data_IF_444755337465
#
_entry.id   IF_444755337465
#
_cell.length_a   1.000
_cell.length_b   1.000
_cell.length_c   1.000
_cell.angle_alpha   90.00
_cell.angle_beta   90.00
_cell.angle_gamma   90.00
#
_symmetry.space_group_name_H-M   'P 1'
#
loop_
_entity.id
_entity.type
_entity.pdbx_description
1 polymer ?
#
# COMPACT_ATOMS: atom_id res chain seq x y z
N UNK A 1 3.72 11.49 9.20
CA UNK A 1 3.03 11.51 9.25
C UNK A 1 2.00 12.99 8.60
N UNK A 2 2.84 13.79 8.30
CA UNK A 2 2.14 15.44 7.94
C UNK A 2 1.47 15.54 6.34
N UNK A 3 2.00 14.66 5.93
CA UNK A 3 1.22 14.72 4.83
C UNK A 3 -0.06 14.00 4.36
N UNK A 4 -0.49 12.53 5.44
CA UNK A 4 -2.15 12.26 6.01
C UNK A 4 -2.94 12.92 5.40
N UNK A 5 -2.58 14.54 6.49
CA UNK A 5 -3.90 15.51 6.32
C UNK A 5 -3.89 15.85 5.00
N UNK A 6 -2.96 16.68 4.37
CA UNK A 6 -3.09 16.86 2.87
C UNK A 6 -4.08 15.88 1.72
N UNK A 7 -3.91 14.68 2.12
CA UNK A 7 -4.13 13.71 1.18
C UNK A 7 -5.75 14.04 1.34
N UNK A 8 -6.04 13.94 2.48
CA UNK A 8 -7.37 13.78 3.00
C UNK A 8 -8.18 15.09 2.47
N UNK A 9 -7.38 16.87 2.74
CA UNK A 9 -8.27 17.62 2.65
C UNK A 9 -7.79 18.23 1.27
N UNK A 10 -6.85 18.37 0.73
CA UNK A 10 -6.32 18.98 -0.90
C UNK A 10 -5.46 18.11 -0.92
N UNK A 11 -5.89 16.72 -2.55
CA UNK A 11 -4.84 15.84 -3.05
C UNK A 11 -4.39 16.57 -3.69
N UNK A 12 -4.26 18.22 -4.20
CA UNK A 12 -3.67 18.17 -5.53
C UNK A 12 -2.49 19.18 -4.68
N UNK A 13 -2.94 19.72 -3.78
CA UNK A 13 -1.86 20.44 -2.64
C UNK A 13 -0.97 19.27 -2.33
N UNK A 14 -1.42 18.12 -2.23
CA UNK A 14 -0.14 17.51 -1.93
C UNK A 14 0.51 16.73 -2.61
N UNK A 15 0.15 16.60 -3.48
CA UNK A 15 0.82 16.48 -4.83
C UNK A 15 2.04 17.50 -5.15
N UNK A 16 1.89 19.22 -4.81
CA UNK A 16 2.24 19.97 -5.60
C UNK A 16 3.29 20.15 -4.20
N UNK A 17 2.96 19.77 -2.91
CA UNK A 17 3.99 19.50 -2.19
C UNK A 17 5.35 18.47 -2.46
N UNK A 18 4.76 17.53 -2.44
CA UNK A 18 5.23 15.92 -2.87
C UNK A 18 6.38 16.39 -4.01
N UNK A 19 6.51 17.44 -4.90
CA UNK A 19 6.91 17.75 -6.27
C UNK A 19 7.32 18.71 -6.15
N UNK A 20 7.31 19.73 -5.02
CA UNK A 20 8.07 20.47 -4.32
C UNK A 20 9.38 20.15 -3.64
N UNK A 21 9.11 19.47 -3.17
CA UNK A 21 9.86 17.94 -2.16
C UNK A 21 11.04 17.79 -2.76
N UNK A 22 10.44 16.96 -3.94
CA UNK A 22 11.64 16.18 -4.80
C UNK A 22 12.06 17.41 -5.56
N UNK A 23 11.51 18.36 -6.14
CA UNK A 23 12.77 19.83 -6.82
C UNK A 23 13.38 19.94 -6.04
N UNK A 24 13.37 20.86 -4.27
CA UNK A 24 14.36 20.61 -4.03
C UNK A 24 15.64 20.26 -3.22
N UNK A 25 15.24 18.86 -3.48
CA UNK A 25 16.33 17.57 -3.09
C UNK A 25 16.10 16.54 -3.86
N UNK A 26 16.03 16.39 -5.36
CA UNK A 26 16.05 15.48 -6.00
C UNK A 26 16.57 14.06 -5.76
N UNK A 27 17.77 13.95 -5.06
CA UNK A 27 18.46 12.90 -4.54
C UNK A 27 17.80 12.62 -2.62
N UNK A 28 16.73 12.98 -2.42
CA UNK A 28 16.13 12.89 -0.32
C UNK A 28 15.43 11.61 -1.06
N UNK A 29 15.79 10.47 -0.60
CA UNK A 29 14.91 9.53 -0.45
C UNK A 29 13.74 9.30 0.51
N UNK A 30 13.79 10.66 1.36
CA UNK A 30 13.07 11.37 2.29
C UNK A 30 11.72 12.00 1.16
N UNK A 31 12.34 12.89 0.50
CA UNK A 31 11.63 13.48 -0.58
C UNK A 31 10.70 12.13 -1.81
N UNK A 32 11.63 11.58 -2.25
CA UNK A 32 10.83 10.80 -3.43
C UNK A 32 10.21 9.90 -2.37
N UNK A 33 10.30 9.55 -1.42
CA UNK A 33 9.52 8.15 -0.57
C UNK A 33 7.93 8.61 -0.40
N UNK A 34 8.35 10.18 0.23
CA UNK A 34 6.84 11.24 0.65
C UNK A 34 6.05 11.18 -0.79
N UNK A 35 6.86 11.62 -1.49
CA UNK A 35 5.81 12.31 -2.89
C UNK A 35 5.54 10.93 -3.71
N UNK A 36 6.54 9.83 -3.50
CA UNK A 36 5.45 8.66 -4.05
C UNK A 36 4.64 7.76 -3.22
N UNK A 37 4.46 8.21 -2.25
CA UNK A 37 3.46 7.55 -1.08
C UNK A 37 2.23 8.18 -1.30
N UNK A 38 2.31 9.49 -1.70
CA UNK A 38 0.84 9.92 -2.16
C UNK A 38 0.41 10.04 -3.43
N UNK A 39 1.22 9.40 -4.08
CA UNK A 39 0.64 9.15 -5.73
C UNK A 39 0.03 8.06 -5.42
N UNK A 40 0.95 6.96 -5.01
CA UNK A 40 0.27 5.12 -4.71
C UNK A 40 -1.30 5.23 -4.16
N UNK A 41 -1.49 6.63 -2.79
CA UNK A 41 -2.41 6.21 -2.27
C UNK A 41 -3.82 7.12 -3.04
N UNK A 42 -3.01 7.82 -3.75
CA UNK A 42 -4.02 9.04 -4.69
C UNK A 42 -4.25 7.98 -6.57
N UNK A 43 -3.73 6.83 -6.00
CA UNK A 43 -3.84 5.70 -7.39
C UNK A 43 -2.98 6.53 -8.58
N UNK A 44 -2.33 7.24 -8.80
CA UNK A 44 -1.34 7.58 -9.77
C UNK A 44 0.04 6.60 -9.61
N UNK A 45 -0.24 5.43 -9.89
CA UNK A 45 0.52 4.01 -9.61
C UNK A 45 1.60 3.94 -10.50
N UNK A 46 1.84 4.25 -11.59
CA UNK A 46 2.95 4.86 -13.21
C UNK A 46 3.81 5.54 -12.43
N UNK A 47 3.29 6.47 -12.17
CA UNK A 47 4.33 8.01 -11.43
C UNK A 47 4.71 7.45 -10.36
N UNK A 48 4.46 6.83 -9.26
CA UNK A 48 4.69 5.90 -8.05
C UNK A 48 5.94 4.86 -7.90
N UNK A 49 5.16 4.16 -9.25
CA UNK A 49 6.43 3.08 -9.01
C UNK A 49 7.77 3.56 -10.19
N UNK A 50 8.01 4.46 -10.72
CA UNK A 50 8.50 5.14 -11.87
C UNK A 50 9.96 5.56 -10.16
N UNK A 51 8.95 6.78 -9.29
CA UNK A 51 9.84 6.65 -8.01
C UNK A 51 10.22 5.84 -7.21
N UNK A 52 9.52 4.81 -7.14
CA UNK A 52 9.81 3.95 -5.66
C UNK A 52 11.25 3.11 -6.39
N UNK A 53 10.90 2.51 -7.58
CA UNK A 53 11.70 2.01 -7.96
C UNK A 53 13.20 2.63 -8.41
N UNK A 54 13.23 3.75 -8.88
CA UNK A 54 14.49 4.42 -8.58
C UNK A 54 15.02 5.08 -7.40
N UNK A 55 14.05 4.89 -6.25
CA UNK A 55 14.71 5.20 -5.09
C UNK A 55 15.47 3.96 -4.03
N UNK A 56 14.68 2.38 -4.52
CA UNK A 56 15.09 1.41 -4.50
C UNK A 56 16.88 1.30 -4.96
N UNK A 57 17.37 1.48 -6.19
CA UNK A 57 18.98 1.62 -6.49
C UNK A 57 19.38 2.04 -5.63
N UNK A 58 19.30 3.63 -5.14
CA UNK A 58 20.12 3.76 -4.29
C UNK A 58 19.87 3.52 -2.67
N UNK A 59 19.18 2.33 -2.52
CA UNK A 59 19.09 2.17 -1.00
C UNK A 59 19.80 0.25 -0.83
N UNK A 60 20.90 0.23 -0.29
CA UNK A 60 21.48 -1.26 0.22
C UNK A 60 20.35 -1.63 0.98
N UNK A 61 19.60 -1.21 1.89
CA UNK A 61 18.43 -1.98 2.34
C UNK A 61 17.13 -1.12 1.94
N UNK A 62 16.03 -1.14 1.72
CA UNK A 62 14.86 -0.86 1.37
C UNK A 62 14.31 -1.04 2.61
N UNK A 63 13.38 0.26 3.22
CA UNK A 63 12.53 -0.07 4.32
C UNK A 63 11.24 -0.30 3.39
N UNK A 64 10.42 -1.12 4.58
CA UNK A 64 9.40 -1.83 4.63
C UNK A 64 8.27 -1.23 3.98
N UNK A 65 8.21 0.12 4.01
CA UNK A 65 7.05 1.11 3.32
C UNK A 65 7.27 1.32 2.15
N UNK A 66 8.47 1.13 1.80
CA UNK A 66 8.99 1.30 0.09
C UNK A 66 8.42 -0.05 -0.46
N UNK A 67 8.80 -1.03 0.24
CA UNK A 67 8.23 -2.31 -1.00
C UNK A 67 6.97 -1.96 -1.31
N UNK A 68 5.91 -1.73 -0.04
CA UNK A 68 4.36 -2.24 0.39
C UNK A 68 3.75 -1.20 -0.81
N UNK A 69 4.26 0.45 -1.02
CA UNK A 69 4.35 1.00 -2.02
C UNK A 69 4.12 0.67 -3.60
N UNK A 70 5.50 0.29 -3.59
CA UNK A 70 6.41 -0.35 -4.96
C UNK A 70 4.83 -1.83 -5.30
N UNK A 71 4.67 -2.87 -4.54
CA UNK A 71 3.96 -3.56 -4.50
C UNK A 71 2.29 -2.67 -4.98
N UNK A 72 1.83 -2.22 -3.92
CA UNK A 72 0.91 -1.43 -4.20
C UNK A 72 1.08 -1.07 -5.75
N UNK A 73 1.68 -0.15 -6.09
CA UNK A 73 1.57 0.16 -7.37
C UNK A 73 2.04 -0.07 -8.86
N UNK A 74 2.70 -1.62 -8.71
CA UNK A 74 2.73 -2.62 -9.34
C UNK A 74 1.84 -3.76 -9.73
N UNK A 75 1.07 -4.01 -8.76
CA UNK A 75 -0.05 -4.93 -8.55
C UNK A 75 -1.28 -4.15 -9.02
N UNK A 76 -1.70 -2.72 -8.91
CA UNK A 76 -2.50 -1.91 -9.65
C UNK A 76 -2.31 -1.69 -11.04
N UNK A 77 -0.92 -1.78 -11.33
CA UNK A 77 -0.85 -1.65 -12.81
C UNK A 77 -0.20 -3.13 -13.73
N UNK A 78 -1.08 -4.22 -12.45
CA UNK A 78 -1.03 -5.71 -13.37
C UNK A 78 0.08 -6.19 -13.41
N UNK A 79 1.39 -5.88 -13.35
CA UNK A 79 2.95 -6.13 -12.86
C UNK A 79 3.00 -7.14 -11.82
N UNK A 80 2.48 -8.10 -12.03
CA UNK A 80 2.01 -8.85 -10.63
C UNK A 80 3.75 -9.85 -10.51
N UNK A 81 4.03 -10.24 -11.14
CA UNK A 81 5.51 -10.90 -10.35
C UNK A 81 6.46 -9.68 -9.86
N UNK A 82 6.41 -9.09 -10.31
CA UNK A 82 7.59 -7.83 -9.93
C UNK A 82 6.43 -7.36 -8.45
N UNK A 83 5.36 -7.08 -8.70
CA UNK A 83 4.42 -6.52 -7.11
C UNK A 83 4.94 -7.81 -6.37
N UNK A 84 4.84 -8.96 -6.80
CA UNK A 84 5.01 -10.51 -5.57
C UNK A 84 6.50 -9.93 -4.69
N UNK A 85 7.50 -9.92 -5.95
CA UNK A 85 8.82 -9.69 -4.92
C UNK A 85 8.97 -8.68 -4.28
N UNK A 86 8.26 -7.75 -4.35
CA UNK A 86 8.51 -6.65 -2.77
C UNK A 86 7.46 -7.42 -1.90
N UNK A 87 6.46 -7.80 -2.24
CA UNK A 87 5.62 -8.44 -1.51
C UNK A 87 6.67 -9.34 0.09
N UNK A 88 7.26 -10.44 -0.67
CA UNK A 88 8.23 -11.42 0.34
C UNK A 88 8.99 -10.41 1.22
N UNK A 89 9.33 -8.74 1.07
CA UNK A 89 10.22 -8.20 1.79
C UNK A 89 9.25 -7.84 2.85
N UNK A 90 7.98 -7.85 3.16
CA UNK A 90 7.20 -7.59 3.88
C UNK A 90 6.91 -9.09 4.28
N UNK A 91 7.71 -10.02 4.39
CA UNK A 91 7.12 -11.22 5.66
C UNK A 91 7.81 -10.59 6.87
N UNK A 92 6.89 -10.93 7.43
CA UNK A 92 7.45 -10.29 9.61
C UNK A 92 6.48 -9.01 9.99
N UNK A 93 5.67 -8.43 8.86
CA UNK A 93 5.27 -6.98 8.94
C UNK A 93 4.59 -7.15 10.18
N UNK A 94 4.61 -5.75 11.19
CA UNK A 94 3.28 -5.84 12.07
C UNK A 94 2.08 -4.81 11.71
N UNK A 95 2.28 -4.15 10.49
CA UNK A 95 1.51 -3.21 10.21
C UNK A 95 0.43 -3.52 9.57
N UNK A 96 -1.38 -3.80 9.78
CA UNK A 96 -1.55 -4.47 9.13
C UNK A 96 -2.14 -4.13 7.48
N UNK A 97 -1.32 -2.89 6.71
CA UNK A 97 -1.96 -2.30 5.64
C UNK A 97 -0.54 -2.87 5.01
N UNK A 98 0.67 -3.67 5.42
CA UNK A 98 1.40 -4.38 4.89
C UNK A 98 1.27 -5.73 4.60
N UNK A 99 0.50 -6.31 5.65
CA UNK A 99 0.04 -7.35 5.88
C UNK A 99 -1.07 -7.50 4.67
N UNK A 100 -2.26 -6.96 4.19
CA UNK A 100 -2.78 -7.30 3.16
C UNK A 100 -1.64 -7.05 1.75
N UNK A 101 -0.42 -6.85 1.63
CA UNK A 101 -0.18 -6.80 0.62
C UNK A 101 0.73 -8.63 0.23
N UNK A 102 0.99 -8.99 1.67
CA UNK A 102 1.37 -10.47 1.84
C UNK A 102 0.03 -11.59 1.77
N UNK A 103 -1.07 -11.20 2.24
CA UNK A 103 -2.02 -12.21 1.57
C UNK A 103 -2.15 -12.47 0.63
N UNK A 104 -2.36 -11.10 -0.45
CA UNK A 104 -2.70 -10.71 -1.55
C UNK A 104 -1.38 -11.62 -2.51
N UNK A 105 -0.18 -11.48 -2.53
CA UNK A 105 1.00 -12.39 -2.97
C UNK A 105 0.90 -13.69 -2.49
N UNK A 106 0.50 -13.92 -1.18
CA UNK A 106 0.27 -15.01 -0.83
C UNK A 106 -0.75 -16.00 -1.75
N UNK A 107 -1.95 -15.65 -1.69
CA UNK A 107 -3.24 -15.96 -2.54
C UNK A 107 -2.77 -16.12 -4.06
N UNK A 108 -2.23 -15.33 -4.47
CA UNK A 108 -1.31 -15.32 -5.81
C UNK A 108 -0.95 -16.64 -5.98
N UNK A 109 -0.04 -16.82 -5.13
CA UNK A 109 0.99 -17.66 -5.35
C UNK A 109 0.50 -19.16 -5.03
N UNK A 110 -0.95 -19.23 -4.49
CA UNK A 110 -1.84 -20.73 -4.26
C UNK A 110 -1.25 -20.86 -2.92
N UNK A 111 -0.71 -20.07 -2.22
CA UNK A 111 -0.55 -20.76 -0.38
C UNK A 111 -1.76 -19.76 0.51
N UNK A 112 -3.16 -20.37 0.17
CA UNK A 112 -4.00 -20.09 0.97
C UNK A 112 -3.89 -20.11 2.60
N UNK A 113 -3.02 -21.28 2.83
CA UNK A 113 -3.07 -21.01 4.29
C UNK A 113 -2.00 -19.90 5.13
N UNK A 114 -1.07 -19.71 4.02
CA UNK A 114 -0.03 -18.46 4.14
C UNK A 114 -1.27 -17.13 4.52
N UNK A 115 -2.11 -16.85 2.90
CA UNK A 115 -2.78 -16.01 3.05
C UNK A 115 -3.66 -15.20 3.77
N UNK A 116 -4.27 -16.28 4.71
CA UNK A 116 -5.59 -16.82 5.95
C UNK A 116 -4.44 -16.34 7.35
N UNK A 117 -3.35 -17.00 7.10
CA UNK A 117 -2.65 -16.32 8.55
C UNK A 117 -2.53 -14.89 8.71
N UNK A 118 -1.73 -14.35 7.09
CA UNK A 118 -1.78 -13.09 7.48
C UNK A 118 -3.30 -12.07 7.30
N UNK A 119 -3.93 -12.75 6.79
CA UNK A 119 -5.24 -11.94 6.76
C UNK A 119 -5.86 -12.12 8.72
N UNK A 120 -5.70 -12.96 9.38
CA UNK A 120 -6.23 -13.13 10.74
C UNK A 120 -5.18 -12.12 11.27
N UNK A 121 -3.80 -12.02 11.19
CA UNK A 121 -2.74 -10.92 11.83
C UNK A 121 -2.90 -9.98 11.91
N UNK A 122 -3.81 -9.88 10.39
CA UNK A 122 -4.24 -8.18 9.89
C UNK A 122 -5.59 -7.74 10.93
N UNK A 123 -6.60 -8.78 11.83
CA UNK A 123 -8.08 -8.73 12.05
C UNK A 123 -7.17 -8.45 13.74
N UNK A 124 -6.33 -9.31 13.52
CA UNK A 124 -6.03 -9.96 15.40
C UNK A 124 -5.60 -8.44 16.09
N UNK A 125 -5.12 -7.50 14.81
CA UNK A 125 -4.02 -6.26 15.27
C UNK A 125 -5.05 -4.87 15.02
N UNK A 126 -5.86 -4.96 14.30
CA UNK A 126 -6.95 -4.20 13.96
C UNK A 126 -7.99 -4.70 13.32
N UNK A 127 -9.47 -5.03 14.86
CA UNK A 127 -10.63 -5.41 14.36
C UNK A 127 -11.48 -4.69 13.27
N UNK A 128 -10.99 -3.49 13.07
CA UNK A 128 -11.90 -2.88 11.95
C UNK A 128 -11.57 -3.26 10.91
N UNK A 129 -10.19 -4.07 9.98
CA UNK A 129 -10.61 -4.16 9.15
C UNK A 129 -11.47 -5.61 8.57
N UNK A 130 -12.03 -5.75 9.52
CA UNK A 130 -13.03 -7.43 9.32
C UNK A 130 -14.31 -6.47 9.34
N UNK A 131 -15.25 -5.47 9.74
CA UNK A 131 -16.10 -4.30 10.00
C UNK A 131 -16.02 -3.65 9.06
N UNK A 132 -15.23 -2.84 8.88
CA UNK A 132 -15.18 -1.74 8.21
C UNK A 132 -13.76 -1.13 7.07
N UNK A 133 -12.53 -2.02 6.59
CA UNK A 133 -12.11 -1.97 6.14
C UNK A 133 -12.00 -0.97 4.98
N UNK A 134 -13.00 -0.48 3.91
CA UNK A 134 -13.15 0.78 3.63
C UNK A 134 -12.75 2.05 4.76
N UNK A 135 -13.06 2.10 5.63
CA UNK A 135 -12.67 3.41 6.67
C UNK A 135 -11.64 3.40 7.36
N UNK A 136 -10.91 2.28 7.46
CA UNK A 136 -9.43 1.71 7.97
C UNK A 136 -8.82 1.95 6.22
N UNK A 137 -8.82 2.05 5.30
CA UNK A 137 -8.12 2.33 3.82
C UNK A 137 -8.47 4.16 3.76
N UNK A 138 -9.12 4.53 3.90
CA UNK A 138 -9.45 6.21 3.90
C UNK A 138 -8.94 6.64 5.22
N UNK A 139 -8.50 5.87 6.27
CA UNK A 139 -7.94 6.60 7.15
C UNK A 139 -6.42 6.46 7.02
N UNK A 140 -5.73 5.52 5.72
CA UNK A 140 -4.59 5.34 5.51
C UNK A 140 -4.73 6.48 4.49
N UNK A 141 -5.47 7.49 4.03
CA UNK A 141 -5.34 8.41 3.59
C UNK A 141 -5.57 7.56 1.64
N UNK A 142 -5.80 6.45 1.61
CA UNK A 142 -6.33 6.23 -0.04
C UNK A 142 -7.24 7.04 -0.55
N UNK A 143 -7.39 7.12 -1.54
CA UNK A 143 -8.63 7.96 -2.45
C UNK A 143 -9.93 6.24 -2.57
N UNK A 144 -10.75 6.67 -3.14
CA UNK A 144 -12.00 6.28 -3.40
C UNK A 144 -11.39 4.77 -4.20
N UNK A 145 -11.24 4.71 -4.98
CA UNK A 145 -10.86 3.74 -6.32
C UNK A 145 -9.66 3.20 -5.79
N UNK A 146 -8.89 3.75 -5.43
CA UNK A 146 -7.02 3.04 -4.88
C UNK A 146 -7.89 2.03 -3.69
N UNK A 147 -8.87 2.79 -2.47
CA UNK A 147 -8.83 1.83 -1.25
C UNK A 147 -10.17 0.68 -2.03
N UNK A 148 -11.15 0.52 -2.85
CA UNK A 148 -12.05 0.02 -3.21
C UNK A 148 -11.57 -1.50 -4.29
N UNK A 149 -10.29 -0.66 -4.62
CA UNK A 149 -9.55 -1.65 -5.29
C UNK A 149 -8.47 -2.98 -4.38
N UNK A 150 -7.92 -1.97 -3.55
CA UNK A 150 -7.12 -2.56 -2.39
C UNK A 150 -7.59 -3.99 -1.84
N UNK A 151 -9.28 -3.24 -1.49
CA UNK A 151 -10.13 -3.74 -0.78
C UNK A 151 -11.09 -4.98 -1.56
N UNK A 152 -10.81 -5.13 -3.08
CA UNK A 152 -11.62 -6.43 -4.10
C UNK A 152 -10.39 -7.43 -3.94
N UNK A 153 -9.15 -6.95 -4.04
CA UNK A 153 -7.66 -7.51 -4.39
C UNK A 153 -7.75 -8.50 -2.74
N UNK A 154 -8.43 -8.15 -1.74
CA UNK A 154 -8.06 -8.65 -0.47
C UNK A 154 -9.33 -9.24 0.14
N UNK A 155 -10.60 -9.21 -0.82
CA UNK A 155 -11.58 -9.94 -0.80
C UNK A 155 -11.34 -11.52 -1.39
N UNK A 156 -11.19 -11.24 -2.72
CA UNK A 156 -10.31 -12.38 -3.48
C UNK A 156 -9.08 -13.30 -2.86
N UNK A 157 -8.31 -12.73 -2.17
CA UNK A 157 -7.52 -13.63 -1.20
C UNK A 157 -7.78 -13.75 0.01
N UNK A 158 -9.14 -13.77 0.20
CA UNK A 158 -9.60 -14.70 1.12
C UNK A 158 -10.47 -13.82 2.55
N UNK A 159 -10.20 -12.34 2.51
CA UNK A 159 -10.57 -11.53 3.33
C UNK A 159 -12.69 -11.39 3.48
N UNK A 160 -13.06 -12.24 4.73
CA UNK A 160 -14.19 -12.17 5.02
C UNK A 160 -14.78 -10.83 5.71
N UNK A 161 -15.36 -10.17 4.82
CA UNK A 161 -16.20 -8.91 5.74
C UNK A 161 -17.15 -9.75 6.25
N UNK A 162 -17.87 -8.88 7.77
CA UNK A 162 -18.60 -9.40 8.50
C UNK A 162 -20.02 -9.38 7.91
N UNK A 163 -20.52 -10.39 7.37
CA UNK A 163 -21.96 -10.46 7.03
C UNK A 163 -22.75 -9.21 8.40
N UNK A 164 -23.83 -8.93 7.83
CA UNK A 164 -24.59 -7.83 8.98
C UNK A 164 -25.26 -8.77 9.28
N UNK A 165 -25.42 -8.62 11.45
CA UNK A 165 -26.54 -9.78 11.97
C UNK A 165 -27.72 -9.35 11.20
N UNK A 166 -28.11 -10.67 10.63
CA UNK A 166 -29.64 -10.63 10.27
C UNK A 166 -30.99 -10.23 11.54
#
# INVERSE_FOLDING_TARGET
MQYLILIRGDPEAAIKAGEKSVRLNPESMAAIGNYACILSFLGRYEDAAALLLRAETDLVSPPQWLHFHTFLSLNNLGRYEEADYHAEHLTGASIPLFLSAVAIAAHRAGNEAAAQQAIQSMIGRAPAWRTNPLGELKRYGFSDGAAEKLLRDLVTAGLSLRDEPN
#
